data_IF_132369581123
#
_entry.id   IF_132369581123
#
_cell.length_a   1.000
_cell.length_b   1.000
_cell.length_c   1.000
_cell.angle_alpha   90.00
_cell.angle_beta   90.00
_cell.angle_gamma   90.00
#
_symmetry.space_group_name_H-M   'P 1'
#
loop_
_entity.id
_entity.type
_entity.pdbx_description
1 polymer ?
#
# COMPACT_ATOMS: atom_id res chain seq x y z
N UNK A 1 -16.35 -10.36 -24.17
CA UNK A 1 -16.02 -9.83 -26.03
C UNK A 1 -14.26 -9.38 -26.41
N UNK A 2 -14.07 -10.11 -27.41
CA UNK A 2 -12.99 -9.88 -28.02
C UNK A 2 -13.01 -8.98 -29.49
N UNK A 3 -12.56 -7.33 -29.19
CA UNK A 3 -12.47 -7.03 -30.30
C UNK A 3 -11.43 -6.09 -30.51
N UNK A 4 -11.00 -5.61 -32.10
CA UNK A 4 -10.17 -4.75 -31.88
C UNK A 4 -10.71 -2.96 -31.68
N UNK A 5 -9.95 -2.52 -30.79
CA UNK A 5 -10.56 -0.34 -30.61
C UNK A 5 -9.42 0.31 -32.17
N UNK A 6 -10.73 0.66 -33.16
CA UNK A 6 -10.08 1.49 -34.46
C UNK A 6 -11.01 2.70 -33.80
N UNK A 7 -9.76 3.97 -33.88
CA UNK A 7 -10.18 5.01 -33.32
C UNK A 7 -11.22 5.61 -32.68
N UNK A 8 -11.98 6.93 -32.82
CA UNK A 8 -12.26 7.43 -31.82
C UNK A 8 -13.47 6.92 -30.92
N UNK A 9 -14.15 5.90 -31.25
CA UNK A 9 -15.39 5.25 -31.38
C UNK A 9 -15.42 3.97 -31.73
N UNK A 10 -15.78 2.32 -31.01
CA UNK A 10 -15.23 1.47 -31.55
C UNK A 10 -17.30 0.71 -30.66
N UNK A 11 -18.65 0.62 -31.65
CA UNK A 11 -19.36 -0.12 -31.92
C UNK A 11 -19.27 -1.54 -31.55
N UNK A 12 -19.54 -2.32 -29.98
CA UNK A 12 -19.54 -3.35 -29.77
C UNK A 12 -20.72 -4.14 -30.28
N UNK A 13 -20.85 -4.54 -31.54
CA UNK A 13 -22.29 -5.31 -32.17
C UNK A 13 -22.68 -5.90 -31.35
N UNK A 14 -21.71 -7.44 -30.96
CA UNK A 14 -22.31 -8.38 -30.05
C UNK A 14 -22.61 -7.98 -28.50
N UNK A 15 -22.63 -7.00 -28.23
CA UNK A 15 -23.35 -6.71 -26.96
C UNK A 15 -24.60 -5.87 -26.83
N UNK A 16 -24.94 -5.72 -28.38
CA UNK A 16 -26.43 -4.58 -28.80
C UNK A 16 -27.25 -5.30 -28.35
N UNK A 17 -28.45 -5.10 -27.75
CA UNK A 17 -30.06 -5.77 -27.11
C UNK A 17 -29.36 -7.00 -26.05
N UNK A 18 -28.37 -6.63 -25.06
CA UNK A 18 -28.00 -7.34 -24.10
C UNK A 18 -28.20 -6.35 -22.87
N UNK A 19 -28.63 -7.22 -21.92
CA UNK A 19 -28.54 -6.39 -20.73
C UNK A 19 -27.16 -5.87 -20.49
N UNK A 20 -27.05 -4.39 -19.68
CA UNK A 20 -25.80 -4.41 -19.48
C UNK A 20 -25.68 -4.70 -17.70
N UNK A 21 -24.08 -5.28 -18.03
CA UNK A 21 -23.80 -5.70 -16.34
C UNK A 21 -23.27 -4.56 -15.58
N UNK A 22 -23.28 -4.60 -14.21
CA UNK A 22 -23.04 -3.35 -13.15
C UNK A 22 -21.45 -3.21 -13.61
N UNK A 23 -20.66 -4.13 -14.05
CA UNK A 23 -19.19 -3.80 -14.19
C UNK A 23 -19.05 -4.24 -15.46
N UNK A 24 -17.51 -3.36 -16.51
CA UNK A 24 -17.52 -3.55 -17.88
C UNK A 24 -16.16 -3.60 -17.26
N UNK A 25 -15.31 -4.33 -17.62
CA UNK A 25 -13.85 -4.38 -17.54
C UNK A 25 -13.39 -4.60 -19.40
N UNK A 26 -12.59 -3.18 -19.74
CA UNK A 26 -11.94 -3.36 -21.07
C UNK A 26 -10.82 -3.30 -20.78
N UNK A 27 -9.94 -4.61 -21.66
CA UNK A 27 -8.84 -5.02 -21.38
C UNK A 27 -8.66 -5.77 -20.50
N UNK A 28 -9.91 -6.91 -20.19
CA UNK A 28 -9.71 -7.82 -19.67
C UNK A 28 -8.85 -9.06 -20.29
N UNK A 29 -7.90 -9.70 -19.55
CA UNK A 29 -6.52 -10.66 -19.64
C UNK A 29 -5.37 -9.49 -19.65
N UNK A 30 -5.26 -8.21 -19.61
CA UNK A 30 -4.53 -7.52 -19.87
C UNK A 30 -3.55 -7.34 -20.98
N UNK A 31 -4.41 -7.35 -22.36
CA UNK A 31 -3.62 -7.79 -23.78
C UNK A 31 -3.57 -6.53 -24.63
N UNK A 32 -3.58 -5.25 -24.32
CA UNK A 32 -3.39 -3.85 -24.14
C UNK A 32 -2.59 -3.27 -23.77
N UNK A 33 -1.51 -2.33 -24.53
CA UNK A 33 -0.81 -1.22 -23.32
C UNK A 33 -1.58 -0.33 -23.18
N UNK A 34 -2.97 -0.17 -22.44
CA UNK A 34 -3.74 1.05 -22.21
C UNK A 34 -3.87 1.75 -20.75
N UNK A 35 -4.50 2.72 -21.27
CA UNK A 35 -4.92 3.25 -19.63
C UNK A 35 -6.55 2.96 -19.67
N UNK A 36 -6.91 2.41 -18.93
CA UNK A 36 -8.57 2.17 -19.07
C UNK A 36 -9.42 3.74 -17.93
N UNK A 37 -10.51 3.59 -18.50
CA UNK A 37 -11.35 4.63 -17.92
C UNK A 37 -12.53 4.02 -17.78
N UNK A 38 -13.05 4.44 -16.33
CA UNK A 38 -14.77 3.43 -16.64
C UNK A 38 -15.54 3.90 -16.62
N UNK A 39 -16.72 3.99 -17.28
CA UNK A 39 -17.94 4.48 -17.12
C UNK A 39 -18.41 4.77 -15.46
N UNK A 40 -19.43 5.39 -15.31
CA UNK A 40 -19.94 6.15 -13.62
C UNK A 40 -20.17 5.14 -12.93
N UNK A 41 -21.13 3.92 -13.97
CA UNK A 41 -21.86 2.29 -12.98
C UNK A 41 -20.48 1.47 -12.78
N UNK A 42 -19.76 1.03 -13.55
CA UNK A 42 -18.80 0.54 -13.47
C UNK A 42 -17.44 1.06 -12.48
N UNK A 43 -17.31 2.42 -12.33
CA UNK A 43 -16.41 2.81 -11.31
C UNK A 43 -16.88 2.73 -9.99
N UNK A 44 -17.92 2.68 -9.87
CA UNK A 44 -18.95 2.95 -8.60
C UNK A 44 -18.87 1.53 -7.97
N UNK A 45 -19.12 0.62 -9.07
CA UNK A 45 -19.52 -0.87 -8.83
C UNK A 45 -17.63 -1.57 -8.42
N UNK A 46 -16.91 -1.26 -9.02
CA UNK A 46 -15.40 -1.41 -9.03
C UNK A 46 -15.21 -0.95 -7.66
N UNK A 47 -14.97 0.13 -6.94
CA UNK A 47 -14.40 1.15 -5.84
C UNK A 47 -15.40 0.14 -4.62
N UNK A 48 -16.47 0.06 -5.35
CA UNK A 48 -17.38 -1.11 -3.88
C UNK A 48 -16.84 -2.54 -3.35
N UNK A 49 -16.16 -3.02 -4.51
CA UNK A 49 -16.49 -4.83 -4.91
C UNK A 49 -15.31 -5.54 -5.00
N UNK A 50 -14.15 -4.49 -5.56
CA UNK A 50 -12.76 -4.52 -6.25
C UNK A 50 -12.76 -5.93 -5.44
N UNK A 51 -11.98 -6.06 -4.07
CA UNK A 51 -11.89 -6.86 -3.28
C UNK A 51 -12.64 -8.45 -3.09
N UNK A 52 -13.33 -8.06 -4.11
CA UNK A 52 -14.31 -9.49 -4.13
C UNK A 52 -14.35 -10.24 -5.88
N UNK A 53 -13.34 -9.53 -6.13
CA UNK A 53 -13.19 -9.74 -7.52
C UNK A 53 -12.49 -11.45 -7.84
N UNK A 54 -13.12 -12.62 -8.03
CA UNK A 54 -12.49 -13.68 -7.96
C UNK A 54 -11.26 -13.91 -9.03
N UNK A 55 -11.19 -13.34 -9.88
CA UNK A 55 -10.49 -13.32 -10.55
C UNK A 55 -9.00 -12.65 -10.59
N UNK A 56 -7.89 -13.18 -10.42
CA UNK A 56 -6.64 -12.02 -9.52
C UNK A 56 -5.94 -10.98 -10.68
N UNK A 57 -5.99 -11.48 -12.14
CA UNK A 57 -5.89 -10.53 -13.03
C UNK A 57 -6.88 -9.02 -13.25
N UNK A 58 -7.79 -9.78 -12.96
CA UNK A 58 -9.18 -8.52 -13.35
C UNK A 58 -9.01 -7.75 -12.04
N UNK A 59 -8.69 -8.44 -10.53
CA UNK A 59 -8.20 -7.09 -10.07
C UNK A 59 -7.03 -6.54 -10.04
N UNK A 60 -6.66 -7.25 -10.43
CA UNK A 60 -5.16 -6.09 -10.36
C UNK A 60 -4.99 -5.46 -12.02
N UNK A 61 -5.97 -5.55 -12.82
CA UNK A 61 -5.98 -4.60 -14.37
C UNK A 61 -7.03 -3.04 -13.32
N UNK A 62 -8.05 -3.91 -13.18
CA UNK A 62 -8.98 -2.53 -12.47
C UNK A 62 -8.14 -1.75 -11.59
N UNK A 63 -7.41 -2.55 -10.03
CA UNK A 63 -7.27 -1.85 -9.26
C UNK A 63 -5.73 -0.52 -10.34
N UNK A 64 -5.10 -0.78 -11.05
CA UNK A 64 -4.21 -0.36 -11.74
C UNK A 64 -4.98 0.72 -12.48
N UNK A 65 -5.92 0.59 -13.04
CA UNK A 65 -6.80 1.84 -13.87
C UNK A 65 -7.48 2.70 -12.80
N UNK A 66 -7.76 2.33 -11.53
CA UNK A 66 -7.79 3.73 -10.43
C UNK A 66 -6.89 4.48 -10.09
N UNK A 67 -5.56 3.38 -10.24
CA UNK A 67 -4.07 4.19 -9.92
C UNK A 67 -3.86 5.18 -10.99
N UNK A 68 -4.00 4.80 -12.22
CA UNK A 68 -3.72 5.71 -13.36
C UNK A 68 -4.54 6.87 -12.86
N UNK A 69 -5.50 6.84 -13.12
CA UNK A 69 -6.71 7.80 -12.53
C UNK A 69 -6.53 8.39 -11.17
N UNK A 70 -5.59 7.96 -10.18
CA UNK A 70 -5.60 8.69 -9.44
C UNK A 70 -4.56 9.54 -9.54
N UNK A 71 -3.43 9.02 -10.33
CA UNK A 71 -2.06 9.98 -11.07
C UNK A 71 -2.79 11.03 -12.04
N UNK A 72 -3.30 10.72 -12.56
CA UNK A 72 -4.24 12.11 -13.65
C UNK A 72 -5.01 13.14 -12.86
N UNK A 73 -5.23 12.95 -11.80
CA UNK A 73 -6.00 13.50 -10.96
C UNK A 73 -7.68 13.41 -11.04
N UNK A 74 -8.30 12.12 -11.48
CA UNK A 74 -9.50 11.92 -11.99
C UNK A 74 -10.49 11.12 -11.23
N UNK A 75 -9.57 10.90 -10.14
CA UNK A 75 -9.91 9.88 -9.01
C UNK A 75 -9.46 10.58 -7.36
N UNK A 76 -10.14 10.61 -6.80
CA UNK A 76 -9.31 11.36 -5.01
C UNK A 76 -8.74 10.55 -4.57
N UNK A 77 -7.45 11.00 -4.20
CA UNK A 77 -6.36 10.58 -3.08
C UNK A 77 -7.05 9.72 -2.29
N UNK A 78 -7.83 10.08 -1.46
CA UNK A 78 -8.23 9.83 0.15
C UNK A 78 -9.01 7.89 -0.24
N UNK A 79 -10.32 8.20 -1.54
CA UNK A 79 -10.57 7.05 -2.15
C UNK A 79 -10.21 5.71 -2.40
N UNK A 80 -9.15 6.22 -3.32
CA UNK A 80 -7.88 5.57 -3.66
C UNK A 80 -7.21 4.62 -2.20
N UNK A 81 -6.42 5.39 -1.47
CA UNK A 81 -6.49 4.97 -0.08
C UNK A 81 -7.07 3.93 -0.22
N UNK A 82 -8.58 4.67 0.72
CA UNK A 82 -9.38 3.39 1.05
C UNK A 82 -9.42 2.39 0.49
N UNK A 83 -9.63 2.42 -0.88
CA UNK A 83 -10.25 0.80 -1.63
C UNK A 83 -8.75 0.00 -1.52
N UNK A 84 -7.24 0.80 -1.90
CA UNK A 84 -6.40 0.00 -1.36
C UNK A 84 -5.76 -0.67 -0.28
N UNK A 85 -6.73 0.06 1.14
CA UNK A 85 -6.65 -0.63 2.28
C UNK A 85 -7.58 -2.24 2.47
N UNK A 86 -8.71 -1.89 1.37
CA UNK A 86 -10.15 -2.88 1.51
C UNK A 86 -9.30 -4.44 0.79
N UNK A 87 -8.34 -3.72 0.23
CA UNK A 87 -8.03 -4.87 -1.15
C UNK A 87 -6.75 -5.60 -0.45
N UNK A 88 -5.96 -5.04 0.45
CA UNK A 88 -4.91 -5.94 1.16
C UNK A 88 -5.18 -6.43 1.94
N UNK A 89 -6.76 -6.34 2.43
CA UNK A 89 -7.45 -7.08 3.80
C UNK A 89 -7.55 -8.22 3.25
N UNK A 90 -7.63 -8.84 2.02
CA UNK A 90 -8.36 -9.87 1.91
C UNK A 90 -7.58 -9.91 0.19
N UNK A 91 -6.18 -9.70 -0.73
CA UNK A 91 -5.41 -10.03 -1.96
C UNK A 91 -4.35 -11.07 -1.25
N UNK A 92 -4.38 -11.97 -1.68
CA UNK A 92 -3.66 -13.13 -1.74
C UNK A 92 -2.71 -13.35 -2.86
N UNK A 93 -2.66 -12.33 -3.91
CA UNK A 93 -1.68 -12.09 -4.74
C UNK A 93 -0.28 -11.49 -4.84
N UNK A 94 0.51 -12.06 -4.23
CA UNK A 94 2.16 -11.13 -3.38
C UNK A 94 2.55 -10.09 -4.43
N UNK A 95 2.41 -10.02 -5.84
CA UNK A 95 2.60 -9.64 -6.66
C UNK A 95 1.94 -7.98 -6.49
N UNK A 96 0.43 -7.94 -6.76
CA UNK A 96 -0.58 -7.31 -6.67
C UNK A 96 -0.26 -6.31 -5.19
N UNK A 97 -0.28 -6.93 -3.99
CA UNK A 97 -0.19 -7.02 -2.90
C UNK A 97 1.11 -5.99 -2.80
N UNK A 98 1.90 -6.11 -3.19
CA UNK A 98 3.33 -5.10 -3.22
C UNK A 98 3.29 -4.06 -3.49
N UNK A 99 2.82 -4.40 -4.92
CA UNK A 99 2.78 -2.95 -5.58
C UNK A 99 1.35 -2.16 -5.09
N UNK A 100 0.56 -3.03 -4.36
CA UNK A 100 -0.71 -1.70 -3.53
C UNK A 100 -0.03 -0.84 -2.62
N UNK A 101 0.49 -2.11 -1.93
CA UNK A 101 1.51 -1.03 -0.99
C UNK A 101 2.03 0.05 -1.37
N UNK A 102 3.13 0.02 -2.18
CA UNK A 102 4.02 0.70 -2.96
C UNK A 102 3.03 2.27 -3.23
N UNK A 103 1.93 1.52 -4.00
CA UNK A 103 1.01 2.85 -4.78
C UNK A 103 0.52 3.29 -3.51
N UNK A 104 0.37 2.67 -2.78
CA UNK A 104 -0.98 3.46 -1.62
C UNK A 104 0.13 4.25 -0.98
N UNK A 105 1.28 3.89 -0.68
CA UNK A 105 2.80 5.24 -0.07
C UNK A 105 2.44 6.27 -0.93
N UNK A 106 2.83 6.10 -1.84
CA UNK A 106 2.76 7.45 -2.83
C UNK A 106 2.02 8.04 -3.03
N UNK A 107 0.27 7.42 -3.35
CA UNK A 107 -0.41 8.60 -2.98
C UNK A 107 -1.03 9.25 -1.70
N UNK A 108 -0.58 8.63 -0.01
CA UNK A 108 -0.72 9.20 1.00
C UNK A 108 0.35 10.01 0.98
N UNK A 109 1.52 9.80 0.86
CA UNK A 109 2.72 11.16 0.81
C UNK A 109 2.39 12.21 0.23
N UNK A 110 2.06 11.92 -1.41
CA UNK A 110 2.27 12.57 -2.22
C UNK A 110 1.28 13.64 -3.18
N UNK A 111 0.04 12.66 -2.93
CA UNK A 111 -1.48 13.09 -4.12
C UNK A 111 -2.17 13.18 -2.78
N UNK A 112 -2.39 12.72 -1.43
CA UNK A 112 -3.13 13.47 -0.81
C UNK A 112 -2.90 15.37 -0.70
N UNK A 113 -4.56 15.94 -0.33
CA UNK A 113 -4.23 17.42 -0.21
C UNK A 113 -3.09 17.63 1.15
N UNK A 114 -2.49 18.87 0.98
CA UNK A 114 -1.58 19.04 2.47
C UNK A 114 -2.03 19.22 3.89
N UNK A 115 -3.17 19.54 3.65
CA UNK A 115 -4.16 19.74 4.89
C UNK A 115 -4.65 18.62 5.42
N UNK A 116 -4.86 17.59 4.69
CA UNK A 116 -5.47 16.59 5.09
C UNK A 116 -4.59 15.19 5.39
N UNK A 117 -3.11 15.32 4.79
CA UNK A 117 -2.17 14.52 4.74
C UNK A 117 -1.64 13.75 6.45
N UNK A 118 -1.70 14.28 7.05
CA UNK A 118 -1.38 14.12 8.40
C UNK A 118 -2.30 12.93 9.10
N UNK A 119 -3.30 13.68 8.85
CA UNK A 119 -4.84 12.57 9.06
C UNK A 119 -4.87 11.49 8.48
N UNK A 120 -4.77 11.50 6.83
CA UNK A 120 -4.57 9.79 6.08
C UNK A 120 -3.72 9.30 6.57
N UNK A 121 -2.38 9.92 6.73
CA UNK A 121 -0.77 8.96 7.02
C UNK A 121 -1.38 8.24 8.73
N UNK A 122 -2.10 8.81 9.46
CA UNK A 122 -2.47 8.11 10.78
C UNK A 122 -3.27 7.44 10.61
N UNK A 123 -4.39 7.45 9.45
CA UNK A 123 -5.39 6.44 9.35
C UNK A 123 -4.65 5.02 9.00
N UNK A 124 -3.64 5.43 8.28
CA UNK A 124 -3.00 4.24 7.41
C UNK A 124 -2.30 3.62 8.08
N UNK A 125 -1.55 4.16 9.14
CA UNK A 125 -0.90 3.46 10.21
C UNK A 125 -1.49 2.83 10.85
N UNK A 126 -3.08 3.50 11.31
CA UNK A 126 -3.74 2.26 12.10
C UNK A 126 -4.16 1.01 11.36
N UNK A 127 -4.63 0.89 10.49
CA UNK A 127 -4.72 0.19 9.53
C UNK A 127 -4.23 -0.66 9.68
N UNK A 128 -2.65 -0.40 8.89
CA UNK A 128 -1.58 -1.29 8.31
C UNK A 128 -1.36 -2.04 9.73
N UNK A 129 -1.46 -1.59 10.56
CA UNK A 129 -0.85 -1.98 11.92
C UNK A 129 -1.89 -3.22 12.67
N UNK A 130 -3.41 -2.88 12.22
CA UNK A 130 -4.53 -3.75 12.46
C UNK A 130 -4.40 -5.30 11.22
N UNK A 131 -3.81 -4.74 10.23
CA UNK A 131 -3.60 -5.72 9.25
C UNK A 131 -2.35 -6.49 9.76
N UNK A 132 -1.36 -5.92 10.03
CA UNK A 132 -0.01 -7.05 10.77
C UNK A 132 -0.37 -7.57 11.66
N UNK A 133 -1.39 -7.20 12.54
CA UNK A 133 -1.87 -8.08 13.89
C UNK A 133 -2.85 -9.10 13.59
N UNK A 134 -3.66 -8.94 12.35
CA UNK A 134 -4.45 -9.88 12.07
C UNK A 134 -3.79 -11.35 10.90
N UNK A 135 -2.54 -10.91 9.94
CA UNK A 135 -2.09 -11.72 9.19
C UNK A 135 -1.81 -12.97 9.61
N UNK A 136 -1.58 -14.12 9.06
CA UNK A 136 -1.23 -15.42 9.19
C UNK A 136 0.37 -15.17 9.99
N UNK A 137 0.55 -15.65 11.61
CA UNK A 137 1.74 -15.22 12.14
C UNK A 137 2.96 -15.53 11.49
N UNK A 138 4.05 -15.19 11.47
CA UNK A 138 5.37 -15.37 10.34
C UNK A 138 4.91 -15.22 9.06
N UNK A 139 3.86 -14.88 8.57
CA UNK A 139 3.99 -14.70 7.01
C UNK A 139 4.40 -13.56 6.09
N UNK A 140 5.13 -13.98 5.30
CA UNK A 140 5.32 -12.76 4.02
C UNK A 140 4.16 -11.81 4.40
N UNK A 141 3.13 -11.72 3.74
CA UNK A 141 2.10 -10.72 4.45
C UNK A 141 1.92 -9.94 5.42
N UNK A 142 2.44 -10.65 6.95
CA UNK A 142 2.40 -9.86 7.83
C UNK A 142 3.70 -9.03 7.83
N UNK A 143 5.18 -9.51 7.44
CA UNK A 143 6.06 -8.78 6.98
C UNK A 143 6.23 -7.85 6.28
N UNK A 144 5.59 -7.47 5.63
CA UNK A 144 5.12 -6.48 4.78
C UNK A 144 4.40 -5.92 5.13
N UNK A 145 3.26 -5.79 5.70
CA UNK A 145 2.30 -4.94 6.11
C UNK A 145 3.00 -4.31 8.11
N UNK A 146 3.88 -4.90 8.44
CA UNK A 146 4.75 -4.57 9.30
C UNK A 146 5.72 -3.31 8.62
N UNK A 147 6.59 -4.05 7.71
CA UNK A 147 7.26 -3.36 7.30
C UNK A 147 6.87 -1.72 6.43
N UNK A 148 5.68 -2.06 6.08
CA UNK A 148 4.72 -0.56 5.15
C UNK A 148 3.98 0.18 6.55
N UNK A 149 3.69 -0.09 7.72
CA UNK A 149 3.30 0.67 8.60
C UNK A 149 4.28 1.84 9.61
N UNK A 150 6.04 1.02 9.03
CA UNK A 150 6.97 1.78 9.46
C UNK A 150 7.01 3.30 8.71
N UNK A 151 6.99 3.36 7.44
CA UNK A 151 6.91 4.72 6.23
C UNK A 151 5.74 5.37 6.59
N UNK A 152 4.89 5.36 7.89
CA UNK A 152 3.79 5.85 7.88
C UNK A 152 3.76 7.07 9.46
N UNK A 153 4.85 6.61 9.99
CA UNK A 153 5.18 7.28 11.38
C UNK A 153 5.37 8.87 10.95
N UNK A 154 4.67 9.75 11.42
CA UNK A 154 4.67 10.71 11.60
C UNK A 154 4.81 11.80 13.34
N UNK A 155 5.58 12.88 13.33
CA UNK A 155 6.42 13.71 14.37
C UNK A 155 4.75 13.78 15.80
N UNK A 156 5.38 13.18 16.83
CA UNK A 156 3.95 13.67 17.85
C UNK A 156 3.15 12.68 17.75
N UNK A 157 2.75 11.36 16.46
CA UNK A 157 2.29 10.33 16.90
C UNK A 157 2.17 9.05 17.99
N UNK A 158 2.44 9.22 19.35
CA UNK A 158 2.55 8.61 20.21
C UNK A 158 2.09 7.01 20.00
N UNK A 159 1.14 6.94 19.54
CA UNK A 159 0.88 5.43 19.03
C UNK A 159 1.59 4.52 18.53
N UNK A 160 1.83 5.24 16.91
CA UNK A 160 2.90 5.08 16.00
C UNK A 160 4.41 4.62 17.02
N UNK A 161 5.05 5.57 17.90
CA UNK A 161 6.01 5.89 18.34
C UNK A 161 6.24 4.26 19.65
N UNK A 162 4.56 4.44 20.32
CA UNK A 162 5.03 3.48 21.31
C UNK A 162 5.20 1.98 20.61
N UNK A 163 4.39 1.50 19.56
CA UNK A 163 4.44 0.50 18.59
C UNK A 163 5.88 0.19 18.26
N UNK A 164 6.95 1.17 17.37
CA UNK A 164 7.77 0.94 16.76
C UNK A 164 9.06 0.45 17.67
N UNK A 165 8.79 1.40 19.35
CA UNK A 165 9.79 1.31 19.84
C UNK A 165 9.34 0.02 20.69
N UNK A 166 8.22 -0.56 21.39
CA UNK A 166 7.98 -1.55 21.82
C UNK A 166 8.14 -3.07 20.57
N UNK A 167 8.55 -3.04 18.92
CA UNK A 167 9.05 -4.01 18.09
C UNK A 167 10.61 -3.82 18.85
N UNK A 168 10.52 -2.36 18.94
CA UNK A 168 12.37 -2.89 19.02
C UNK A 168 12.94 -3.53 20.35
N UNK A 169 12.53 -3.16 21.70
CA UNK A 169 12.65 -3.71 22.33
C UNK A 169 11.70 -4.83 23.01
N UNK A 170 10.94 -5.29 22.52
CA UNK A 170 10.19 -6.78 22.55
C UNK A 170 8.94 -6.05 23.29
N UNK A 171 9.12 -5.41 24.11
CA UNK A 171 7.91 -5.31 24.67
C UNK A 171 6.56 -5.54 24.00
N UNK A 172 6.25 -5.28 22.64
CA UNK A 172 5.26 -5.67 21.55
C UNK A 172 5.96 -6.38 21.05
N UNK A 173 5.18 -7.26 20.73
CA UNK A 173 5.26 -8.40 19.54
C UNK A 173 4.30 -8.56 18.46
N UNK A 174 4.67 -8.92 17.50
CA UNK A 174 3.57 -9.12 16.42
C UNK A 174 4.32 -10.79 16.38
N UNK A 175 2.75 -11.98 16.78
CA UNK A 175 3.02 -12.74 16.81
C UNK A 175 3.78 -13.74 15.62
N UNK A 176 4.70 -14.45 15.86
CA UNK A 176 5.70 -15.19 14.53
C UNK A 176 6.30 -14.15 13.87
N UNK A 177 6.61 -12.87 13.84
CA UNK A 177 7.25 -11.91 13.45
C UNK A 177 8.68 -12.16 13.67
N UNK A 178 9.53 -12.25 12.84
CA UNK A 178 11.32 -12.19 13.51
C UNK A 178 11.53 -11.09 13.34
N UNK A 179 12.11 -10.53 14.33
CA UNK A 179 13.15 -8.84 14.17
C UNK A 179 14.26 -8.93 13.83
N UNK A 180 14.54 -9.75 12.34
CA UNK A 180 16.04 -9.42 12.47
C UNK A 180 16.79 -8.42 12.34
N UNK A 181 18.34 -8.28 11.75
CA UNK A 181 19.34 -7.36 11.48
C UNK A 181 18.18 -6.02 10.72
N UNK A 182 18.22 -6.61 9.57
CA UNK A 182 17.24 -5.57 8.65
C UNK A 182 16.33 -4.99 9.06
N UNK A 183 15.38 -5.89 9.72
CA UNK A 183 14.18 -5.35 10.13
C UNK A 183 14.43 -4.31 11.51
N UNK A 184 15.19 -4.50 12.44
CA UNK A 184 15.64 -4.12 13.24
C UNK A 184 16.48 -2.34 13.30
N UNK A 185 17.31 -2.33 11.81
CA UNK A 185 17.49 -0.87 10.99
C UNK A 185 16.17 0.07 10.63
N UNK A 186 15.01 -0.81 10.19
CA UNK A 186 14.19 -0.26 9.48
C UNK A 186 13.57 0.02 10.41
N UNK A 187 13.32 -0.30 11.68
CA UNK A 187 12.26 0.31 13.13
C UNK A 187 13.05 1.58 13.51
N UNK A 188 14.64 1.67 13.37
CA UNK A 188 15.35 2.55 13.77
C UNK A 188 15.38 3.63 13.08
N UNK A 189 15.38 3.24 11.34
CA UNK A 189 15.33 4.34 10.95
C UNK A 189 13.72 5.35 10.55
N UNK A 190 12.42 4.64 10.82
CA UNK A 190 11.52 4.73 11.34
C UNK A 190 11.15 5.89 12.22
N UNK A 191 11.84 5.78 13.63
CA UNK A 191 11.98 6.46 14.81
C UNK A 191 12.97 7.63 14.73
N UNK A 192 13.73 7.47 13.77
CA UNK A 192 14.74 8.70 13.84
C UNK A 192 14.03 9.88 12.49
N UNK A 193 13.18 9.43 11.63
CA UNK A 193 12.57 10.15 10.66
C UNK A 193 11.96 10.74 11.49
N UNK A 194 11.04 10.80 12.63
CA UNK A 194 10.19 11.25 13.63
C UNK A 194 10.78 11.65 14.48
N UNK A 195 11.87 11.58 14.75
CA UNK A 195 12.51 12.34 15.87
C UNK A 195 11.88 11.87 16.98
N UNK A 196 12.13 10.41 17.07
CA UNK A 196 11.64 9.65 18.45
C UNK A 196 13.27 9.00 18.35
N UNK A 197 14.35 9.02 17.97
CA UNK A 197 15.55 8.21 18.39
C UNK A 197 16.45 9.51 17.79
N UNK A 198 17.74 9.42 18.54
CA UNK A 198 18.83 10.73 18.22
C UNK A 198 19.77 10.16 17.75
N UNK A 199 21.13 10.51 16.70
CA UNK A 199 21.87 10.37 16.41
C UNK A 199 23.14 9.53 17.77
N UNK A 200 22.68 9.66 18.57
CA UNK A 200 23.49 9.02 19.95
C UNK A 200 22.64 7.84 20.10
N UNK A 201 21.51 7.53 20.14
CA UNK A 201 20.79 6.32 19.96
C UNK A 201 21.09 5.52 18.87
N UNK A 202 21.52 5.56 17.51
CA UNK A 202 21.71 5.59 15.91
C UNK A 202 23.09 4.92 16.21
N UNK A 203 23.79 5.43 17.46
CA UNK A 203 25.62 5.31 17.73
C UNK A 203 25.50 4.35 18.46
N UNK A 204 25.12 4.24 19.20
CA UNK A 204 24.33 3.17 20.98
C UNK A 204 24.34 1.84 19.70
N UNK A 205 23.33 1.63 18.91
CA UNK A 205 22.91 0.39 17.98
C UNK A 205 24.21 0.12 17.25
N UNK A 206 24.80 1.16 16.32
CA UNK A 206 25.67 0.65 15.48
C UNK A 206 26.87 0.26 16.68
N UNK A 207 26.92 0.15 17.75
CA UNK A 207 28.25 -0.10 18.48
C UNK A 207 27.91 -1.75 19.05
N UNK A 208 26.66 -2.50 18.89
CA UNK A 208 26.34 -3.42 19.31
C UNK A 208 26.78 -4.46 18.04
N UNK A 209 26.78 -3.98 17.19
CA UNK A 209 27.18 -4.74 15.94
C UNK A 209 27.91 -3.97 15.04
N UNK A 210 29.30 -3.38 15.21
CA UNK A 210 29.78 -2.67 14.18
C UNK A 210 30.28 -3.55 12.85
N UNK A 211 29.65 -3.17 11.40
CA UNK A 211 29.83 -4.10 10.29
C UNK A 211 29.68 -3.14 9.09
N UNK A 212 30.15 -2.85 8.16
CA UNK A 212 29.88 -2.72 7.07
C UNK A 212 28.34 -2.40 6.81
N UNK A 213 27.69 -3.10 6.55
CA UNK A 213 26.30 -2.91 6.81
C UNK A 213 25.37 -2.56 7.43
N UNK A 214 25.81 -2.73 8.81
CA UNK A 214 25.09 -1.83 9.95
C UNK A 214 25.84 -0.26 9.52
N UNK A 215 26.71 -0.04 9.22
CA UNK A 215 27.39 1.34 8.92
C UNK A 215 26.73 1.93 7.76
N UNK A 216 26.08 1.39 6.62
CA UNK A 216 25.67 1.78 5.57
C UNK A 216 23.79 2.19 6.27
N UNK A 217 23.05 1.10 7.17
CA UNK A 217 22.45 1.50 8.03
C UNK A 217 21.91 2.49 8.51
N UNK A 218 23.21 2.98 9.55
CA UNK A 218 23.50 4.03 10.25
C UNK A 218 23.62 5.50 9.52
N UNK A 219 24.65 5.16 8.95
CA UNK A 219 24.52 6.18 7.91
C UNK A 219 23.09 7.03 7.13
N UNK A 220 22.13 5.52 6.66
CA UNK A 220 20.88 6.05 6.25
C UNK A 220 19.65 6.91 7.22
N UNK A 221 19.84 6.14 8.72
CA UNK A 221 19.39 6.66 9.50
C UNK A 221 19.45 7.91 9.87
N UNK A 222 20.59 9.02 9.77
CA UNK A 222 20.96 10.04 10.28
C UNK A 222 20.95 11.37 9.42
N UNK A 223 20.39 10.63 8.08
CA UNK A 223 20.50 11.52 6.73
C UNK A 223 18.54 12.00 6.93
#
# INVERSE_FOLDING_TARGET
FELDVDGETTIVEAAAGKQRPAFVLINDDDLTYTKIRFDAESQAFAEANLQRFDDALARAVTWLAFWDMTRDGEFPAECFVDMTLRLLATETESTTFRYALACMSTTAHHYVAPARREEVLRHVAAELWTLANAAEAGSDTQFQLATAYLGYGEEGDAAFAANARGLLDGTVTLDGLDIDNNFTWTIIQSLTSVNEMTNEDVDAQLAKKDTTENREFAYGARA
#
